data_IF_179575204050
#
_entry.id   IF_179575204050
#
_cell.length_a   1.000
_cell.length_b   1.000
_cell.length_c   1.000
_cell.angle_alpha   90.00
_cell.angle_beta   90.00
_cell.angle_gamma   90.00
#
_symmetry.space_group_name_H-M   'P 1'
#
loop_
_entity.id
_entity.type
_entity.pdbx_description
1 polymer ?
#
# COMPACT_ATOMS: atom_id res chain seq x y z
N UNK A 1 14.45 -12.99 -8.32
CA UNK A 1 13.12 -13.67 -9.52
C UNK A 1 12.10 -13.13 -8.96
N UNK A 2 11.51 -11.95 -9.44
CA UNK A 2 10.95 -11.07 -9.26
C UNK A 2 9.61 -11.59 -9.48
N UNK A 3 8.91 -12.65 -8.95
CA UNK A 3 7.55 -13.42 -9.52
C UNK A 3 6.68 -12.50 -8.71
N UNK A 4 5.13 -12.20 -9.22
CA UNK A 4 4.43 -11.97 -8.00
C UNK A 4 4.09 -12.94 -6.96
N UNK A 5 4.60 -12.28 -5.80
CA UNK A 5 4.27 -12.51 -4.58
C UNK A 5 2.89 -13.17 -4.43
N UNK A 6 2.37 -14.79 -4.31
CA UNK A 6 1.04 -15.19 -4.61
C UNK A 6 0.66 -16.21 -3.16
N UNK A 7 -0.13 -15.85 -2.42
CA UNK A 7 -0.76 -17.18 -1.21
C UNK A 7 -1.52 -15.92 -0.33
N UNK A 8 -1.83 -16.32 0.85
CA UNK A 8 -2.86 -15.66 1.55
C UNK A 8 -1.46 -15.44 3.17
N UNK A 9 -0.61 -16.12 2.70
CA UNK A 9 0.75 -15.23 3.39
C UNK A 9 1.21 -14.25 3.07
N UNK A 10 1.00 -13.75 2.19
CA UNK A 10 1.61 -12.54 1.33
C UNK A 10 0.23 -11.35 2.13
N UNK A 11 -0.47 -11.32 1.36
CA UNK A 11 -2.15 -10.68 1.69
C UNK A 11 -2.00 -10.67 3.32
N UNK A 12 -1.52 -11.40 4.46
CA UNK A 12 -1.68 -11.49 5.66
C UNK A 12 -0.33 -10.27 6.40
N UNK A 13 0.89 -10.83 5.61
CA UNK A 13 1.53 -9.92 5.76
C UNK A 13 2.03 -8.14 4.97
N UNK A 14 0.76 -7.97 4.12
CA UNK A 14 0.63 -6.16 3.69
C UNK A 14 -0.34 -5.69 5.10
N UNK A 15 -1.57 -6.47 5.00
CA UNK A 15 -2.28 -6.45 6.34
C UNK A 15 -1.53 -5.88 7.65
N UNK A 16 -0.45 -7.05 7.89
CA UNK A 16 -0.27 -7.00 8.91
C UNK A 16 0.90 -5.49 9.17
N UNK A 17 1.41 -5.16 8.00
CA UNK A 17 2.16 -3.73 7.96
C UNK A 17 1.40 -2.86 8.26
N UNK A 18 -0.13 -2.96 7.44
CA UNK A 18 -0.79 -1.45 7.33
C UNK A 18 -1.43 -1.22 8.86
N UNK A 19 -2.11 -2.41 9.26
CA UNK A 19 -2.48 -2.26 10.50
C UNK A 19 -1.87 -1.97 11.73
N UNK A 20 -0.17 -2.24 11.19
CA UNK A 20 1.05 -1.79 12.39
C UNK A 20 1.60 -0.32 11.75
N UNK A 21 1.14 0.05 10.36
CA UNK A 21 1.74 1.28 10.02
C UNK A 21 0.76 2.41 10.49
N UNK A 22 -0.79 2.08 10.24
CA UNK A 22 -1.77 3.01 9.93
C UNK A 22 -2.51 3.07 11.35
N UNK A 23 -2.70 3.86 12.17
CA UNK A 23 -3.67 3.70 13.40
C UNK A 23 -5.09 3.31 12.91
N UNK A 24 -5.65 3.73 11.73
CA UNK A 24 -6.77 4.33 11.20
C UNK A 24 -6.97 3.56 9.72
N UNK A 25 -7.24 2.78 9.06
CA UNK A 25 -7.50 2.24 8.10
C UNK A 25 -9.15 1.95 7.85
N UNK A 26 -9.64 3.07 7.21
CA UNK A 26 -11.41 2.91 6.35
C UNK A 26 -11.00 2.35 4.82
N UNK A 27 -11.82 1.18 4.88
CA UNK A 27 -12.15 0.53 3.41
C UNK A 27 -13.97 0.09 3.46
N UNK A 28 -14.33 1.44 2.34
CA UNK A 28 -15.49 1.57 2.34
C UNK A 28 -15.54 0.84 0.57
N UNK A 29 -16.63 -0.42 0.44
CA UNK A 29 -17.29 -0.75 -0.68
C UNK A 29 -18.24 0.21 -1.70
N UNK A 30 -17.73 0.76 -2.74
CA UNK A 30 -18.67 1.67 -3.56
C UNK A 30 -19.50 0.90 -4.21
N UNK A 31 -18.98 -0.12 -4.90
CA UNK A 31 -19.57 -0.98 -5.75
C UNK A 31 -19.27 -2.52 -6.01
N UNK A 32 -20.15 -3.41 -6.15
CA UNK A 32 -19.81 -4.72 -6.52
C UNK A 32 -20.36 -5.17 -7.83
N UNK A 33 -19.73 -5.51 -8.91
CA UNK A 33 -20.73 -6.20 -10.06
C UNK A 33 -19.78 -7.62 -10.57
N UNK A 34 -20.61 -8.70 -10.35
CA UNK A 34 -20.72 -9.77 -10.67
C UNK A 34 -20.85 -9.75 -12.22
N UNK A 35 -19.50 -10.41 -12.77
CA UNK A 35 -19.29 -10.59 -13.98
C UNK A 35 -19.59 -12.41 -14.63
N UNK A 36 -20.81 -12.76 -14.67
CA UNK A 36 -21.24 -14.25 -14.47
C UNK A 36 -20.41 -14.88 -15.65
N UNK A 37 -20.56 -14.21 -16.70
CA UNK A 37 -20.17 -14.50 -17.76
C UNK A 37 -18.21 -14.76 -17.97
N UNK A 38 -17.50 -13.82 -17.19
CA UNK A 38 -16.14 -14.05 -17.35
C UNK A 38 -15.70 -14.77 -16.07
N UNK A 39 -16.72 -15.06 -14.96
CA UNK A 39 -17.15 -15.50 -13.58
C UNK A 39 -16.02 -14.46 -12.57
N UNK A 40 -16.09 -13.36 -12.82
CA UNK A 40 -15.15 -12.72 -12.22
C UNK A 40 -16.11 -11.52 -11.37
N UNK A 41 -15.46 -11.09 -10.35
CA UNK A 41 -15.78 -10.26 -9.23
C UNK A 41 -14.73 -8.91 -9.68
N UNK A 42 -16.01 -7.72 -9.95
CA UNK A 42 -15.13 -6.11 -9.97
C UNK A 42 -15.44 -5.53 -8.97
N UNK A 43 -14.76 -4.72 -7.79
CA UNK A 43 -15.16 -4.11 -6.84
C UNK A 43 -14.30 -3.01 -7.07
N UNK A 44 -15.26 -2.12 -6.57
CA UNK A 44 -14.75 -0.60 -6.41
C UNK A 44 -14.97 -0.19 -5.21
N UNK A 45 -13.83 0.27 -4.45
CA UNK A 45 -13.38 0.76 -3.12
C UNK A 45 -12.90 1.96 -2.80
N UNK A 46 -13.50 2.73 -1.98
CA UNK A 46 -12.66 4.05 -1.34
C UNK A 46 -12.36 3.61 -0.45
N UNK A 47 -10.86 4.29 -0.36
CA UNK A 47 -9.87 3.54 1.02
C UNK A 47 -9.26 5.11 1.71
N UNK A 48 -9.64 5.19 2.91
CA UNK A 48 -9.12 6.56 3.69
C UNK A 48 -7.86 5.86 5.12
N UNK A 49 -6.66 6.59 4.65
CA UNK A 49 -5.98 6.67 6.20
C UNK A 49 -5.10 7.68 6.41
N UNK A 50 -5.03 7.74 7.34
CA UNK A 50 -4.54 8.65 8.38
C UNK A 50 -3.40 8.73 8.30
N UNK A 51 -2.26 9.55 7.65
CA UNK A 51 -1.01 9.80 8.04
C UNK A 51 -0.03 10.37 8.86
N UNK A 52 0.62 9.16 10.09
CA UNK A 52 1.17 9.71 11.41
C UNK A 52 2.31 10.08 11.31
N UNK A 53 3.02 10.67 12.01
CA UNK A 53 4.31 10.73 12.40
C UNK A 53 4.88 9.74 12.30
N UNK A 54 4.78 8.64 12.67
CA UNK A 54 5.24 7.29 13.26
C UNK A 54 5.10 6.62 11.29
N UNK A 55 3.81 6.93 10.98
CA UNK A 55 3.99 6.22 9.53
C UNK A 55 4.24 6.92 8.49
N UNK A 56 4.74 8.10 8.66
CA UNK A 56 5.37 8.71 7.60
C UNK A 56 7.17 8.41 7.95
N UNK A 57 7.57 8.17 9.27
CA UNK A 57 8.77 7.46 9.30
C UNK A 57 9.00 6.54 8.85
N UNK A 58 8.27 5.72 9.35
CA UNK A 58 7.57 4.15 9.07
C UNK A 58 7.73 3.35 7.42
N UNK A 59 6.81 3.99 6.73
CA UNK A 59 6.31 3.75 5.41
C UNK A 59 6.92 4.85 4.47
N UNK A 60 7.02 6.41 4.58
CA UNK A 60 7.35 6.70 3.88
C UNK A 60 8.78 8.10 4.17
N UNK A 61 9.76 7.34 4.63
CA UNK A 61 10.84 7.96 4.94
C UNK A 61 11.57 8.79 4.20
N UNK A 62 11.44 9.16 3.34
CA UNK A 62 11.96 10.26 2.43
C UNK A 62 10.65 11.48 2.24
N UNK A 63 10.04 11.22 2.72
CA UNK A 63 9.06 12.42 3.18
C UNK A 63 9.54 13.28 4.51
N UNK A 64 9.88 12.27 5.05
CA UNK A 64 10.47 13.16 5.98
C UNK A 64 11.34 14.20 6.60
N UNK A 65 11.26 15.38 5.78
CA UNK A 65 12.06 16.69 5.56
C UNK A 65 13.10 16.97 6.84
N UNK A 66 12.86 16.27 7.80
CA UNK A 66 14.25 15.82 8.88
C UNK A 66 15.20 15.11 8.68
N UNK A 67 15.13 14.11 7.78
CA UNK A 67 16.52 13.59 7.37
C UNK A 67 17.13 14.71 6.57
N UNK A 68 16.70 16.21 6.02
CA UNK A 68 17.85 16.61 5.34
C UNK A 68 19.05 17.03 5.78
N UNK A 69 19.23 16.44 7.12
CA UNK A 69 20.90 16.78 7.55
C UNK A 69 22.14 15.90 7.69
N UNK A 70 21.36 14.24 7.28
CA UNK A 70 22.31 13.19 7.32
C UNK A 70 22.18 12.31 6.43
N UNK A 71 21.61 11.90 5.41
CA UNK A 71 21.19 10.95 4.17
C UNK A 71 22.27 11.62 2.78
N UNK A 72 22.58 12.88 3.32
CA UNK A 72 23.48 12.86 1.73
C UNK A 72 24.51 12.70 1.06
N UNK A 73 25.18 11.19 2.43
CA UNK A 73 26.12 10.25 2.23
C UNK A 73 26.13 8.93 1.69
N UNK A 74 24.71 8.56 1.62
CA UNK A 74 24.29 7.13 1.22
C UNK A 74 23.30 7.12 0.19
N UNK A 75 23.11 6.50 -0.81
CA UNK A 75 22.31 5.82 -1.19
C UNK A 75 21.18 6.33 -2.40
N UNK A 76 21.50 6.04 -4.02
CA UNK A 76 21.15 6.56 -4.92
C UNK A 76 19.31 6.46 -4.86
N UNK A 77 18.94 7.29 -5.70
CA UNK A 77 17.60 7.66 -5.92
C UNK A 77 17.01 6.75 -6.87
N UNK A 78 16.57 5.50 -6.56
CA UNK A 78 15.06 4.95 -6.96
C UNK A 78 13.92 5.95 -6.35
N UNK A 79 13.07 6.79 -7.16
CA UNK A 79 11.77 7.23 -7.54
C UNK A 79 10.93 6.29 -7.26
N UNK A 80 10.31 5.49 -6.78
CA UNK A 80 9.22 4.42 -6.83
C UNK A 80 8.17 5.84 -5.93
N UNK A 81 6.92 6.08 -7.07
CA UNK A 81 6.06 6.68 -7.11
C UNK A 81 5.04 6.20 -6.03
N UNK A 82 4.82 7.32 -5.09
CA UNK A 82 3.98 6.69 -3.78
C UNK A 82 2.22 6.39 -4.58
N UNK A 83 1.93 6.66 -5.82
CA UNK A 83 0.76 6.21 -6.47
C UNK A 83 0.91 4.47 -6.65
N UNK A 84 1.79 4.36 -7.25
CA UNK A 84 2.92 3.15 -7.65
C UNK A 84 2.24 2.20 -6.49
N UNK A 85 2.80 1.84 -5.23
CA UNK A 85 2.75 1.49 -4.20
C UNK A 85 1.31 1.50 -3.78
N UNK A 86 0.34 2.92 -3.62
CA UNK A 86 -0.83 2.13 -3.23
C UNK A 86 -1.30 1.85 -3.72
N UNK A 87 -1.47 1.69 -5.55
CA UNK A 87 -2.03 1.19 -6.76
C UNK A 87 -1.72 -0.37 -6.17
N UNK A 88 -0.61 -0.85 -6.39
CA UNK A 88 -0.02 -2.24 -6.24
C UNK A 88 -0.76 -2.75 -5.14
N UNK A 89 -0.84 -2.24 -3.69
CA UNK A 89 -1.45 -2.38 -2.41
C UNK A 89 -3.31 -2.66 -2.66
N UNK A 90 -3.93 -2.08 -3.17
CA UNK A 90 -5.47 -2.12 -3.82
C UNK A 90 -5.78 -3.04 -5.03
N UNK A 91 -4.66 -3.63 -5.54
CA UNK A 91 -4.53 -4.81 -6.73
C UNK A 91 -4.44 -6.19 -5.96
N UNK A 92 -3.83 -6.03 -4.12
CA UNK A 92 -3.69 -7.03 -4.09
C UNK A 92 -5.13 -7.52 -2.93
N UNK A 93 -5.65 -6.87 -3.02
CA UNK A 93 -6.92 -6.57 -1.72
C UNK A 93 -8.19 -7.13 -2.77
N UNK A 94 -8.16 -7.17 -4.07
CA UNK A 94 -9.13 -6.94 -4.73
C UNK A 94 -9.04 -8.72 -5.53
N UNK A 95 -7.80 -9.58 -5.14
CA UNK A 95 -7.50 -10.79 -5.37
C UNK A 95 -8.55 -12.02 -5.25
#
# INVERSE_FOLDING_TARGET
>A
MDGPMRGPEVVLTYWRLFSLSFDDICVETERLDKRVESNTLVVTTATSVTISKDTLRLVFPHLDSNKKGLLELRYGSERRSQSDMLTRMLSLLGG
#
